data_IF_736665091857
#
_entry.id   IF_736665091857
#
_cell.length_a   1.000
_cell.length_b   1.000
_cell.length_c   1.000
_cell.angle_alpha   90.00
_cell.angle_beta   90.00
_cell.angle_gamma   90.00
#
_symmetry.space_group_name_H-M   'P 1'
#
loop_
_entity.id
_entity.type
_entity.pdbx_description
1 polymer ?
#
# COMPACT_ATOMS: atom_id res chain seq x y z
N UNK A 1 13.44 17.83 6.74
CA UNK A 1 13.99 17.92 5.40
C UNK A 1 14.33 16.86 4.89
N UNK A 2 14.70 16.69 3.91
CA UNK A 2 15.41 15.18 3.17
C UNK A 2 16.13 15.35 2.10
N UNK A 3 17.42 15.54 2.75
CA UNK A 3 19.02 15.48 1.80
C UNK A 3 18.90 15.02 0.53
N UNK A 4 19.49 15.32 -0.71
CA UNK A 4 19.64 14.41 -1.60
C UNK A 4 20.69 14.81 -2.84
N UNK A 5 21.37 14.01 -3.24
CA UNK A 5 23.01 14.66 -3.80
C UNK A 5 22.45 14.96 -5.46
N UNK A 6 22.34 15.94 -6.07
CA UNK A 6 21.65 15.82 -7.50
C UNK A 6 22.35 15.21 -8.54
N UNK A 7 24.01 14.75 -8.32
CA UNK A 7 24.51 14.10 -8.93
C UNK A 7 24.42 13.05 -9.15
N UNK A 8 23.77 12.49 -7.89
CA UNK A 8 24.05 10.84 -7.33
C UNK A 8 22.93 10.06 -8.77
N UNK A 9 23.46 9.05 -8.88
CA UNK A 9 22.63 8.22 -9.95
C UNK A 9 21.99 7.38 -9.04
N UNK A 10 22.12 7.12 -7.75
CA UNK A 10 21.69 6.47 -6.72
C UNK A 10 20.22 6.51 -6.09
N UNK A 11 19.49 8.02 -6.48
CA UNK A 11 18.12 8.16 -5.88
C UNK A 11 18.30 8.26 -4.37
N UNK A 12 18.77 8.37 -3.66
CA UNK A 12 18.83 8.49 -2.12
C UNK A 12 18.91 9.70 -1.25
N UNK A 13 18.02 9.31 -0.65
CA UNK A 13 17.59 10.94 0.27
C UNK A 13 17.67 9.87 2.12
N UNK A 14 18.53 11.65 2.51
CA UNK A 14 18.89 11.31 3.80
C UNK A 14 17.75 12.52 4.73
N UNK A 15 18.01 12.09 5.91
CA UNK A 15 17.74 12.93 7.09
C UNK A 15 18.53 13.62 7.57
N UNK A 16 18.18 14.69 8.18
CA UNK A 16 19.50 15.85 8.96
C UNK A 16 20.32 14.83 9.61
N UNK A 17 21.47 15.05 10.38
CA UNK A 17 22.22 14.36 11.16
C UNK A 17 22.56 12.63 10.25
N UNK A 18 22.30 12.66 9.62
CA UNK A 18 23.20 11.44 8.86
C UNK A 18 24.32 11.44 8.15
N UNK A 19 24.89 10.60 9.13
CA UNK A 19 26.51 10.51 8.58
C UNK A 19 26.89 10.71 7.77
N UNK A 20 26.10 9.92 6.38
CA UNK A 20 26.34 9.82 5.00
C UNK A 20 26.55 11.25 4.50
N UNK A 21 25.53 11.78 5.22
CA UNK A 21 25.38 13.72 4.42
C UNK A 21 26.49 14.43 5.40
N UNK A 22 27.52 14.51 4.54
CA UNK A 22 28.38 15.33 4.70
C UNK A 22 28.07 16.59 4.26
N UNK A 23 27.63 17.94 4.59
CA UNK A 23 26.46 18.69 3.68
C UNK A 23 27.30 19.65 3.56
N UNK A 24 28.76 20.32 4.18
CA UNK A 24 29.68 20.73 3.99
C UNK A 24 31.00 20.62 2.60
N UNK A 25 30.34 19.13 2.19
CA UNK A 25 31.16 18.56 1.44
C UNK A 25 30.59 19.01 -0.16
N UNK A 26 28.88 18.72 0.05
CA UNK A 26 28.44 18.81 -1.42
C UNK A 26 27.67 19.99 -1.68
N UNK A 27 28.42 20.47 -2.70
CA UNK A 27 27.90 22.35 -3.52
C UNK A 27 26.78 21.63 -4.25
N UNK A 28 26.48 20.54 -4.03
CA UNK A 28 25.05 19.59 -5.02
C UNK A 28 23.97 19.37 -4.50
N UNK A 29 23.82 19.82 -3.05
CA UNK A 29 22.84 18.93 -2.01
C UNK A 29 21.61 19.68 -2.10
N UNK A 30 20.78 19.17 -2.46
CA UNK A 30 19.24 19.96 -2.63
C UNK A 30 18.30 19.16 -1.60
N UNK A 31 17.29 19.50 -1.29
CA UNK A 31 16.09 19.09 -0.43
C UNK A 31 15.07 19.03 -0.87
N UNK A 32 14.20 17.94 0.08
CA UNK A 32 12.35 17.89 -0.50
C UNK A 32 11.79 18.23 1.40
N UNK A 33 10.78 18.99 1.11
CA UNK A 33 10.37 19.06 2.50
C UNK A 33 9.20 17.94 3.16
N UNK A 34 9.10 16.63 1.93
CA UNK A 34 8.20 15.92 2.12
C UNK A 34 8.59 14.67 1.93
N UNK A 35 8.52 13.50 2.85
CA UNK A 35 9.18 12.16 2.12
C UNK A 35 8.13 11.50 1.50
N UNK A 36 7.10 12.47 0.53
CA UNK A 36 5.92 11.82 0.24
C UNK A 36 6.83 12.55 -1.76
N UNK A 37 6.74 13.32 -1.29
CA UNK A 37 7.08 14.12 -2.71
C UNK A 37 8.49 13.30 -3.03
N UNK A 38 9.71 13.05 -2.40
CA UNK A 38 10.44 12.63 -2.32
C UNK A 38 10.30 11.52 -3.51
N UNK A 39 9.82 10.22 -2.66
CA UNK A 39 8.62 9.23 -2.83
C UNK A 39 8.04 9.01 -4.44
N UNK A 40 7.52 10.16 -4.73
CA UNK A 40 6.82 10.23 -6.08
C UNK A 40 7.75 11.01 -7.33
N UNK A 41 9.20 11.23 -6.84
CA UNK A 41 10.03 11.35 -7.39
C UNK A 41 11.17 10.08 -7.78
N UNK A 42 10.54 9.08 -7.22
CA UNK A 42 11.44 7.99 -7.34
C UNK A 42 12.53 7.67 -6.10
N UNK A 43 12.88 8.43 -5.07
CA UNK A 43 13.78 8.53 -4.40
C UNK A 43 13.58 7.56 -3.13
N UNK A 44 14.68 7.33 -2.54
CA UNK A 44 14.15 6.60 -1.29
C UNK A 44 14.96 6.67 0.01
N UNK A 45 14.68 6.28 1.10
CA UNK A 45 15.97 6.96 2.46
C UNK A 45 17.08 5.71 1.97
N UNK A 46 18.08 6.34 3.03
CA UNK A 46 19.58 5.59 2.85
C UNK A 46 18.58 4.66 4.13
N UNK A 47 19.40 3.71 3.99
CA UNK A 47 19.29 2.46 5.18
C UNK A 47 19.48 2.96 6.82
N UNK A 48 19.89 3.94 6.39
CA UNK A 48 20.18 4.29 8.09
C UNK A 48 19.23 5.45 8.53
N UNK A 49 18.92 6.20 7.44
CA UNK A 49 17.95 7.35 7.69
C UNK A 49 16.22 6.48 7.78
N UNK A 50 16.44 4.92 6.86
CA UNK A 50 15.05 4.25 7.35
C UNK A 50 14.82 3.82 8.80
N UNK A 51 14.10 4.34 9.33
CA UNK A 51 13.78 3.73 10.66
C UNK A 51 13.12 2.76 10.72
N UNK A 52 12.10 1.85 9.68
CA UNK A 52 11.96 0.59 9.45
C UNK A 52 13.05 -0.29 9.38
N UNK A 53 13.77 0.20 8.22
CA UNK A 53 15.19 -0.96 8.21
C UNK A 53 15.93 -1.28 9.39
N UNK A 54 15.71 0.18 10.09
CA UNK A 54 17.03 -0.65 11.65
C UNK A 54 16.10 -1.22 12.40
N UNK A 55 14.96 -0.94 12.69
CA UNK A 55 13.59 -1.57 13.13
C UNK A 55 13.81 -3.11 12.86
N UNK A 56 13.54 -3.60 12.18
CA UNK A 56 13.90 -4.78 11.21
C UNK A 56 15.34 -5.14 11.98
N UNK A 57 16.32 -4.63 11.37
CA UNK A 57 17.67 -5.05 11.99
C UNK A 57 17.81 -5.21 13.82
N UNK A 58 17.28 -4.66 14.23
CA UNK A 58 17.46 -4.89 15.38
C UNK A 58 16.42 -5.99 16.10
N UNK A 59 15.09 -6.32 15.41
CA UNK A 59 14.25 -7.45 16.15
C UNK A 59 14.64 -8.56 15.10
N UNK A 60 15.44 -8.98 14.24
CA UNK A 60 15.86 -9.82 13.03
C UNK A 60 15.36 -11.34 13.74
N UNK A 61 16.28 -10.94 14.67
CA UNK A 61 16.07 -12.90 15.07
C UNK A 61 14.89 -13.04 15.93
N UNK A 62 14.22 -12.10 16.86
CA UNK A 62 12.73 -12.86 17.17
C UNK A 62 11.38 -12.23 15.80
N UNK A 63 11.72 -11.40 14.72
CA UNK A 63 11.25 -11.52 14.04
C UNK A 63 11.48 -13.12 12.82
N UNK A 64 12.50 -13.60 13.29
CA UNK A 64 12.59 -14.65 12.09
C UNK A 64 11.99 -16.13 13.32
N UNK A 65 12.44 -16.16 14.62
CA UNK A 65 11.78 -16.91 15.36
C UNK A 65 9.77 -17.01 15.42
N UNK A 66 9.64 -15.89 15.62
CA UNK A 66 7.80 -16.03 15.44
C UNK A 66 7.77 -16.15 13.86
N UNK A 67 8.15 -15.76 12.93
CA UNK A 67 8.10 -16.38 11.49
C UNK A 67 7.74 -17.77 11.79
N UNK A 68 9.19 -18.42 11.99
CA UNK A 68 9.11 -19.87 11.69
C UNK A 68 8.01 -20.31 12.79
N UNK A 69 7.41 -20.09 14.00
CA UNK A 69 6.87 -20.97 14.67
C UNK A 69 5.33 -20.45 14.33
N UNK A 70 4.48 -19.35 13.60
CA UNK A 70 3.70 -18.80 13.07
C UNK A 70 3.42 -19.45 11.86
N UNK A 71 4.10 -19.74 10.81
CA UNK A 71 3.88 -20.08 9.42
C UNK A 71 3.54 -18.40 8.58
N UNK A 72 4.62 -17.71 9.36
CA UNK A 72 4.46 -15.91 8.28
C UNK A 72 5.54 -15.61 7.39
N UNK A 73 5.82 -15.55 6.62
CA UNK A 73 6.10 -14.58 5.63
C UNK A 73 6.55 -13.16 6.08
N UNK A 74 7.84 -12.99 5.98
CA UNK A 74 8.11 -11.81 6.34
C UNK A 74 9.38 -11.02 5.38
N UNK A 75 9.02 -10.29 4.53
CA UNK A 75 9.85 -9.65 3.65
C UNK A 75 10.17 -7.98 3.69
N UNK A 76 11.31 -7.76 4.02
CA UNK A 76 11.90 -6.55 4.50
C UNK A 76 12.46 -5.38 2.81
N UNK A 77 11.76 -4.86 2.84
CA UNK A 77 11.83 -4.11 1.33
C UNK A 77 11.89 -2.53 1.76
N UNK A 78 12.91 -1.69 0.72
CA UNK A 78 12.94 -0.21 1.12
C UNK A 78 12.26 0.68 1.31
N UNK A 79 10.63 0.14 1.25
CA UNK A 79 9.86 1.38 1.26
C UNK A 79 8.70 0.35 2.25
N UNK A 80 8.75 -1.11 2.50
CA UNK A 80 7.45 -1.38 3.15
C UNK A 80 8.43 -2.69 4.23
N UNK A 81 7.19 -3.12 4.77
CA UNK A 81 7.48 -4.58 5.06
C UNK A 81 6.43 -5.31 4.80
N UNK A 82 6.64 -6.32 3.97
CA UNK A 82 5.63 -7.75 3.89
C UNK A 82 5.61 -8.34 4.28
N UNK A 83 4.35 -8.80 5.02
CA UNK A 83 3.83 -10.27 6.23
C UNK A 83 2.64 -10.85 5.16
N UNK A 84 2.85 -12.25 5.55
CA UNK A 84 2.20 -12.76 4.44
C UNK A 84 1.74 -13.83 5.54
N UNK A 85 0.49 -14.16 5.89
CA UNK A 85 0.41 -15.79 6.57
C UNK A 85 -0.70 -16.11 6.03
N UNK A 86 -1.13 -17.39 6.47
CA UNK A 86 -1.88 -18.31 5.94
C UNK A 86 -3.45 -17.70 5.06
N UNK A 87 -4.03 -16.65 5.90
CA UNK A 87 -5.27 -16.00 5.85
C UNK A 87 -5.12 -14.84 5.60
N UNK A 88 -4.05 -14.32 5.28
CA UNK A 88 -4.08 -12.79 5.18
C UNK A 88 -2.58 -11.85 4.68
N UNK A 89 -2.49 -10.46 3.84
CA UNK A 89 -1.46 -10.12 3.64
C UNK A 89 -1.48 -8.96 4.17
N UNK A 90 -0.01 -8.69 4.93
CA UNK A 90 -0.25 -7.21 5.77
C UNK A 90 1.32 -6.74 4.81
N UNK A 91 1.20 -5.04 5.03
CA UNK A 91 2.30 -4.29 4.71
C UNK A 91 2.39 -3.65 5.65
N UNK A 92 3.38 -3.05 6.62
CA UNK A 92 4.05 -2.20 7.09
C UNK A 92 4.91 -1.51 6.13
N UNK A 93 4.49 -0.17 6.61
CA UNK A 93 4.97 1.32 5.61
C UNK A 93 5.13 2.29 7.16
N UNK A 94 6.08 3.17 6.49
CA UNK A 94 6.54 4.45 7.35
C UNK A 94 5.22 5.42 6.41
N UNK A 95 4.34 6.07 7.57
CA UNK A 95 3.86 7.51 7.24
C UNK A 95 4.93 8.54 7.47
N UNK A 96 4.09 9.97 6.88
CA UNK A 96 4.68 10.94 6.68
C UNK A 96 5.37 11.42 8.07
N UNK A 97 5.21 11.03 9.10
CA UNK A 97 5.58 11.50 10.47
C UNK A 97 6.48 9.92 11.09
N UNK A 98 7.35 9.26 9.86
CA UNK A 98 8.03 8.12 9.93
C UNK A 98 7.68 7.37 10.98
N UNK A 99 6.29 7.37 11.29
CA UNK A 99 5.21 6.27 12.15
C UNK A 99 5.57 4.86 11.36
N UNK A 100 5.54 3.96 12.23
CA UNK A 100 4.88 2.50 11.32
C UNK A 100 3.49 2.73 11.52
N UNK A 101 3.12 2.39 10.00
CA UNK A 101 1.25 2.38 10.09
C UNK A 101 1.64 0.93 9.32
N UNK A 102 0.22 0.04 9.63
CA UNK A 102 -0.28 -1.16 9.35
C UNK A 102 -1.65 -0.95 7.74
N UNK A 103 -1.23 -1.64 7.20
CA UNK A 103 -2.42 -2.23 5.81
C UNK A 103 -2.44 -4.12 5.76
N UNK A 104 -3.56 -4.11 5.94
CA UNK A 104 -4.23 -5.27 5.61
C UNK A 104 -5.10 -5.72 4.23
N UNK A 105 -5.23 -6.86 3.69
CA UNK A 105 -5.85 -7.76 2.91
C UNK A 105 -6.27 -8.66 3.30
N UNK A 106 -7.42 -9.00 2.76
CA UNK A 106 -7.99 -10.40 3.03
C UNK A 106 -7.18 -11.17 1.79
N UNK A 107 -7.10 -12.31 1.77
CA UNK A 107 -7.10 -13.32 0.81
C UNK A 107 -8.13 -13.54 -0.28
N UNK A 108 -9.52 -13.77 0.48
CA UNK A 108 -10.42 -14.18 0.15
C UNK A 108 -11.54 -13.06 -0.68
N UNK A 109 -11.19 -11.98 -0.78
CA UNK A 109 -11.53 -10.71 -1.37
C UNK A 109 -11.94 -10.94 -3.00
N UNK A 110 -12.76 -11.39 -3.58
CA UNK A 110 -13.25 -11.53 -4.92
C UNK A 110 -12.87 -10.26 -5.73
N UNK A 111 -12.25 -10.54 -6.99
CA UNK A 111 -11.22 -9.54 -7.96
C UNK A 111 -12.50 -8.29 -7.87
N UNK A 112 -13.73 -8.32 -7.61
CA UNK A 112 -14.88 -7.07 -7.92
C UNK A 112 -14.64 -6.05 -6.77
N UNK A 113 -14.54 -6.22 -5.85
CA UNK A 113 -14.48 -5.26 -5.13
C UNK A 113 -13.80 -3.83 -5.40
N UNK A 114 -14.13 -3.32 -6.27
CA UNK A 114 -13.18 -1.95 -7.03
C UNK A 114 -13.12 -0.81 -5.91
N UNK A 115 -13.31 -0.55 -4.95
CA UNK A 115 -13.56 0.35 -4.47
C UNK A 115 -12.50 1.22 -3.26
N UNK A 116 -11.32 0.09 -3.54
CA UNK A 116 -10.44 0.79 -2.92
C UNK A 116 -8.93 0.64 -3.93
N UNK A 117 -8.64 2.11 -4.40
CA UNK A 117 -7.80 2.28 -5.34
C UNK A 117 -6.38 2.19 -5.22
N UNK A 118 -6.00 1.20 -4.20
CA UNK A 118 -4.82 0.66 -3.50
C UNK A 118 -4.17 -0.87 -3.17
N UNK A 119 -4.63 -1.24 -4.09
CA UNK A 119 -4.51 -2.92 -4.01
C UNK A 119 -4.99 -3.55 -3.19
N UNK A 120 -6.45 -3.33 -3.39
CA UNK A 120 -6.81 -4.29 -1.84
C UNK A 120 -6.18 -3.70 -0.43
N UNK A 121 -5.32 -2.85 -0.18
CA UNK A 121 -4.91 -3.26 0.84
C UNK A 121 -5.83 -2.25 1.99
N UNK A 122 -6.18 -2.10 3.43
CA UNK A 122 -7.18 -1.44 4.36
C UNK A 122 -6.41 -0.96 5.16
N UNK A 123 -6.19 0.29 5.26
CA UNK A 123 -5.49 1.05 6.41
C UNK A 123 -6.03 0.72 7.76
N UNK A 124 -4.78 0.55 8.53
CA UNK A 124 -5.83 -0.26 10.49
C UNK A 124 -5.25 0.80 10.99
N UNK A 125 -6.02 1.76 11.41
CA UNK A 125 -5.65 3.13 11.54
C UNK A 125 -5.57 2.98 13.47
N UNK A 126 -6.56 2.19 13.85
CA UNK A 126 -6.18 1.76 15.63
C UNK A 126 -5.39 0.96 15.76
N UNK A 127 -4.59 0.41 15.19
CA UNK A 127 -3.21 -0.73 15.36
C UNK A 127 -1.94 0.50 15.39
N UNK A 128 -1.61 0.69 16.21
CA UNK A 128 -0.72 1.86 16.67
C UNK A 128 0.29 0.94 17.96
N UNK A 129 1.45 0.47 16.70
CA UNK A 129 2.30 -0.46 17.41
C UNK A 129 3.85 0.53 17.75
N UNK A 130 4.91 -0.04 18.22
CA UNK A 130 6.26 0.47 18.07
C UNK A 130 7.18 -0.08 17.53
N UNK A 131 6.90 -1.49 17.60
CA UNK A 131 7.69 -2.17 16.78
C UNK A 131 6.89 -3.40 16.11
N UNK A 132 7.88 -3.63 15.10
CA UNK A 132 7.43 -4.98 14.50
C UNK A 132 7.12 -5.94 14.69
N UNK A 133 8.00 -6.54 16.01
CA UNK A 133 7.36 -7.80 16.26
C UNK A 133 6.33 -7.50 17.40
N UNK A 134 6.08 -6.20 17.81
CA UNK A 134 4.23 -6.13 18.45
C UNK A 134 3.56 -5.83 17.03
N UNK A 135 3.75 -5.68 15.75
CA UNK A 135 2.80 -6.23 14.91
C UNK A 135 2.68 -7.38 14.66
N UNK A 136 3.50 -8.08 14.45
CA UNK A 136 3.95 -9.26 14.16
C UNK A 136 2.56 -10.12 15.14
N UNK A 137 2.71 -9.77 16.37
CA UNK A 137 1.49 -10.48 17.36
C UNK A 137 0.68 -9.77 17.07
N UNK A 138 0.70 -8.72 16.55
CA UNK A 138 -1.12 -8.34 16.29
C UNK A 138 -2.17 -8.88 15.31
N UNK A 139 -0.60 -9.58 14.19
CA UNK A 139 -1.39 -10.25 13.37
C UNK A 139 -1.78 -11.68 13.57
N UNK A 140 -1.12 -12.25 14.34
CA UNK A 140 -0.75 -13.44 14.99
C UNK A 140 -1.97 -13.87 15.56
N UNK A 141 -2.48 -13.03 16.17
CA UNK A 141 -3.93 -12.67 17.02
C UNK A 141 -5.37 -12.59 16.22
N UNK A 142 -4.73 -11.65 15.24
CA UNK A 142 -5.91 -11.31 14.38
C UNK A 142 -6.19 -12.52 13.18
N UNK A 143 -5.14 -12.97 12.86
CA UNK A 143 -5.50 -13.95 12.00
C UNK A 143 -6.10 -15.21 12.58
N UNK A 144 -5.66 -15.56 13.87
CA UNK A 144 -5.93 -16.54 14.63
C UNK A 144 -7.87 -16.76 14.99
N UNK A 145 -7.91 -15.00 15.49
CA UNK A 145 -9.23 -15.14 15.74
C UNK A 145 -10.38 -14.73 14.53
N UNK A 146 -9.42 -14.80 12.89
CA UNK A 146 -10.29 -14.85 11.85
C UNK A 146 -9.99 -16.40 11.65
N UNK A 147 -9.78 -17.19 11.67
CA UNK A 147 -10.19 -18.35 11.48
C UNK A 147 -10.84 -18.90 12.51
N UNK A 148 -10.98 -18.94 13.96
CA UNK A 148 -11.80 -19.46 14.77
C UNK A 148 -13.27 -18.55 14.61
N UNK A 149 -13.39 -17.41 13.79
CA UNK A 149 -14.60 -16.70 13.40
C UNK A 149 -14.64 -16.70 11.84
N UNK A 150 -14.61 -17.40 11.20
CA UNK A 150 -14.75 -17.77 9.86
C UNK A 150 -16.10 -16.20 9.10
N UNK A 151 -15.89 -15.41 8.77
CA UNK A 151 -16.75 -14.53 8.24
C UNK A 151 -17.78 -15.29 7.57
N UNK A 152 -18.94 -15.33 7.88
CA UNK A 152 -20.32 -15.81 7.32
C UNK A 152 -20.58 -14.59 6.24
N UNK A 153 -20.07 -15.02 5.10
CA UNK A 153 -20.61 -14.21 4.00
C UNK A 153 -21.99 -13.49 4.04
N UNK A 154 -22.58 -12.37 4.31
CA UNK A 154 -23.77 -12.04 4.42
C UNK A 154 -24.74 -12.70 3.39
N UNK A 155 -26.18 -13.62 3.48
CA UNK A 155 -26.48 -13.98 2.42
C UNK A 155 -26.70 -12.78 1.81
N UNK A 156 -26.42 -12.85 0.25
CA UNK A 156 -26.74 -11.85 -0.68
C UNK A 156 -28.21 -11.78 -0.12
N UNK A 157 -28.51 -10.29 0.23
CA UNK A 157 -29.70 -10.22 0.83
C UNK A 157 -30.19 -10.27 -0.62
N UNK A 158 -31.34 -11.14 -0.43
CA UNK A 158 -32.74 -10.97 -1.72
C UNK A 158 -33.15 -9.82 -2.01
N UNK A 159 -32.43 -10.32 -3.52
CA UNK A 159 -32.50 -8.87 -4.31
C UNK A 159 -34.45 -8.42 -4.36
N UNK A 160 -34.62 -7.20 -3.40
CA UNK A 160 -35.86 -6.54 -3.59
C UNK A 160 -36.35 -6.67 -4.89
N UNK A 161 -37.62 -6.93 -5.01
CA UNK A 161 -37.77 -7.21 -6.37
C UNK A 161 -37.81 -5.44 -7.15
N UNK A 162 -37.88 -5.66 -8.77
CA UNK A 162 -37.32 -4.12 -8.82
C UNK A 162 -38.59 -3.07 -8.72
N UNK A 163 -38.29 -1.99 -8.52
CA UNK A 163 -39.20 -1.12 -8.18
C UNK A 163 -40.55 -0.86 -9.17
N UNK A 164 -41.96 -0.91 -8.64
CA UNK A 164 -42.69 -0.31 -10.15
C UNK A 164 -42.25 0.73 -10.26
N UNK A 165 -42.90 0.65 -11.97
CA UNK A 165 -42.58 1.92 -12.76
C UNK A 165 -43.33 2.89 -12.26
N UNK A 166 -43.05 4.67 -12.37
CA UNK A 166 -43.96 5.11 -11.65
C UNK A 166 -44.02 6.02 -10.37
N UNK A 167 -43.12 4.68 -9.79
CA UNK A 167 -43.21 4.93 -8.05
C UNK A 167 -41.32 6.18 -7.62
N UNK A 168 -41.43 6.77 -6.78
CA UNK A 168 -40.64 7.88 -6.63
C UNK A 168 -39.35 6.88 -6.24
N UNK A 169 -39.46 5.59 -5.65
CA UNK A 169 -38.11 4.58 -5.80
C UNK A 169 -37.83 4.08 -7.29
N UNK A 170 -39.05 3.92 -8.03
CA UNK A 170 -38.21 3.90 -9.65
C UNK A 170 -37.46 4.84 -10.05
N UNK A 171 -38.05 6.17 -10.08
CA UNK A 171 -37.47 7.48 -10.53
C UNK A 171 -36.11 7.79 -9.57
N UNK A 172 -35.71 7.45 -8.58
CA UNK A 172 -34.62 7.37 -7.68
C UNK A 172 -32.92 6.38 -8.11
N UNK A 173 -34.05 4.68 -8.55
CA UNK A 173 -33.36 3.82 -8.66
C UNK A 173 -32.68 3.99 -10.50
N UNK A 174 -33.28 4.70 -11.16
CA UNK A 174 -33.55 4.80 -12.93
C UNK A 174 -31.84 6.18 -12.91
N UNK A 175 -32.27 7.36 -11.91
CA UNK A 175 -31.36 8.72 -11.91
C UNK A 175 -29.97 8.23 -11.42
N UNK A 176 -29.91 6.90 -10.51
CA UNK A 176 -29.01 6.18 -10.36
C UNK A 176 -28.11 5.07 -11.00
N UNK A 177 -28.88 4.47 -12.01
CA UNK A 177 -28.30 3.97 -12.93
C UNK A 177 -27.66 4.57 -14.34
N UNK A 178 -28.45 5.96 -14.15
CA UNK A 178 -27.90 6.76 -15.39
C UNK A 178 -26.29 7.49 -14.98
N UNK A 179 -26.34 7.62 -13.83
CA UNK A 179 -25.07 8.51 -13.04
C UNK A 179 -24.00 7.28 -13.19
N UNK A 180 -24.31 6.22 -13.10
CA UNK A 180 -23.62 4.79 -12.95
C UNK A 180 -22.96 5.08 -14.61
N UNK A 181 -23.94 4.43 -15.22
CA UNK A 181 -23.48 4.62 -17.05
C UNK A 181 -22.30 5.78 -17.52
N UNK A 182 -22.83 6.70 -17.00
CA UNK A 182 -22.47 7.95 -17.44
C UNK A 182 -20.54 7.83 -17.06
N UNK A 183 -20.33 7.57 -15.75
CA UNK A 183 -19.01 7.07 -14.98
C UNK A 183 -18.41 6.23 -15.73
N UNK A 184 -19.33 4.86 -16.03
CA UNK A 184 -18.64 3.72 -16.98
C UNK A 184 -18.28 4.47 -18.25
N UNK A 185 -18.98 5.24 -18.84
CA UNK A 185 -18.55 5.95 -20.29
C UNK A 185 -17.68 6.70 -20.33
N UNK A 186 -17.24 7.55 -18.89
CA UNK A 186 -16.48 8.55 -18.62
C UNK A 186 -15.05 7.26 -18.87
N UNK A 187 -14.90 6.44 -17.65
CA UNK A 187 -13.87 5.32 -17.19
C UNK A 187 -13.57 4.92 -19.06
N UNK A 188 -14.39 4.15 -19.69
CA UNK A 188 -13.82 3.71 -20.97
C UNK A 188 -13.41 4.71 -21.93
N UNK A 189 -13.58 6.33 -21.85
CA UNK A 189 -12.88 6.97 -22.69
C UNK A 189 -11.58 7.21 -22.05
N UNK A 190 -11.51 7.21 -21.08
CA UNK A 190 -9.94 7.54 -20.48
C UNK A 190 -9.00 6.01 -20.45
N UNK A 191 -9.47 5.11 -20.32
CA UNK A 191 -8.82 3.98 -20.52
C UNK A 191 -8.67 3.53 -22.07
N UNK A 192 -9.55 4.35 -23.11
CA UNK A 192 -9.28 4.09 -24.35
C UNK A 192 -7.99 5.36 -24.89
N UNK A 193 -8.41 6.46 -24.04
CA UNK A 193 -7.30 7.77 -24.26
C UNK A 193 -5.63 7.27 -23.84
N UNK A 194 -5.70 6.24 -22.80
CA UNK A 194 -4.26 5.87 -22.03
C UNK A 194 -4.14 4.42 -22.90
N UNK A 195 -4.96 4.00 -23.59
CA UNK A 195 -4.13 3.07 -24.35
C UNK A 195 -3.70 3.58 -25.94
N UNK A 196 -4.10 4.74 -26.41
CA UNK A 196 -3.89 5.34 -27.78
C UNK A 196 -2.34 6.04 -27.16
N UNK A 197 -2.34 6.07 -25.75
CA UNK A 197 -0.64 7.13 -25.29
C UNK A 197 0.27 5.80 -24.87
N UNK A 198 -0.31 4.63 -24.88
CA UNK A 198 1.05 3.45 -25.12
C UNK A 198 2.04 3.78 -26.27
N UNK A 199 3.85 4.03 -25.98
CA UNK A 199 4.55 4.00 -26.68
C UNK A 199 4.35 2.57 -27.57
N UNK A 200 3.75 2.44 -29.11
CA UNK A 200 4.14 0.88 -29.50
C UNK A 200 5.85 1.06 -29.02
N UNK A 201 6.09 -0.47 -28.11
CA UNK A 201 7.14 -0.98 -28.23
C UNK A 201 7.34 -1.78 -29.90
N UNK A 202 8.28 -0.89 -30.54
CA UNK A 202 8.71 -1.50 -31.72
C UNK A 202 9.94 -2.46 -31.47
N UNK A 203 9.80 -3.65 -31.81
CA UNK A 203 11.13 -4.34 -31.07
C UNK A 203 11.77 -4.18 -32.51
N UNK A 204 13.06 -3.60 -31.95
CA UNK A 204 14.56 -3.39 -32.22
C UNK A 204 15.34 -5.19 -32.54
N UNK A 205 14.94 -5.61 -33.46
CA UNK A 205 15.90 -6.79 -33.77
C UNK A 205 17.37 -6.32 -34.24
N UNK A 206 17.97 -6.68 -33.20
CA UNK A 206 19.45 -6.37 -33.22
C UNK A 206 19.59 -7.50 -34.42
N UNK A 207 20.46 -6.57 -35.43
CA UNK A 207 21.27 -7.70 -36.45
C UNK A 207 22.79 -7.37 -35.60
#
# INVERSE_FOLDING_TARGET
MYYYNKQSKSKVIHIDNCFHVNLERHKDVEHFETLREAYEQGYRLCKHCNLMHRQYKKECDEILEMSSRHGLSVYSGNRYISITSLVSKWKLILDKDQKLVLYHKNEFETPNDSSSQVLGYHFQGDVKQTSIVSYLNYIIEHDYFRMMHPVIKPKKKKESPPPRKGTRRYKSAQRRNEKNQRKQAIKNVLDLIDSLRAPSCVPTYAT
#
